data_IF_819710240272
#
_entry.id   IF_819710240272
#
_cell.length_a   1.000
_cell.length_b   1.000
_cell.length_c   1.000
_cell.angle_alpha   90.00
_cell.angle_beta   90.00
_cell.angle_gamma   90.00
#
_symmetry.space_group_name_H-M   'P 1'
#
loop_
_entity.id
_entity.type
_entity.pdbx_description
1 polymer ?
#
# COMPACT_ATOMS: atom_id res chain seq x y z
N UNK A 1 -9.65 -3.42 -6.92
CA UNK A 1 -8.70 -2.24 -6.26
C UNK A 1 -7.63 -3.69 -5.24
N UNK A 2 -6.78 -3.66 -4.82
CA UNK A 2 -5.35 -4.16 -4.76
C UNK A 2 -4.71 -3.13 -3.18
N UNK A 3 -4.69 -4.08 -1.81
CA UNK A 3 -4.33 -3.81 -0.90
C UNK A 3 -3.06 -4.44 -0.38
N UNK A 4 -2.13 -3.79 -0.42
CA UNK A 4 -0.49 -4.46 -0.72
C UNK A 4 -0.14 -4.48 0.63
N UNK A 5 0.06 -5.71 1.30
CA UNK A 5 0.66 -5.82 2.43
C UNK A 5 -0.37 -5.39 3.33
N UNK A 6 -1.53 -6.14 3.47
CA UNK A 6 -2.92 -6.31 4.12
C UNK A 6 -3.15 -6.34 5.61
N UNK A 7 -1.97 -6.87 6.20
CA UNK A 7 -2.38 -7.49 7.34
C UNK A 7 -3.10 -8.61 7.82
N UNK A 8 -4.09 -7.93 8.66
CA UNK A 8 -5.25 -9.05 9.03
C UNK A 8 -6.63 -8.23 8.46
N UNK A 9 -6.37 -7.76 6.85
CA UNK A 9 -7.29 -6.86 6.48
C UNK A 9 -8.20 -5.98 7.15
N UNK A 10 -7.51 -4.91 7.70
CA UNK A 10 -7.63 -3.76 8.67
C UNK A 10 -8.91 -2.96 7.53
N UNK A 11 -8.11 -2.52 6.56
CA UNK A 11 -8.92 -1.21 5.55
C UNK A 11 -9.98 -1.99 5.05
N UNK A 12 -9.83 -3.63 4.25
CA UNK A 12 -11.01 -3.75 3.36
C UNK A 12 -12.30 -3.58 3.81
N UNK A 13 -12.79 -2.97 5.04
CA UNK A 13 -14.13 -2.93 5.52
C UNK A 13 -14.48 -1.11 4.99
N UNK A 14 -13.55 -0.88 5.23
CA UNK A 14 -13.11 0.68 4.53
C UNK A 14 -13.79 0.91 2.74
N UNK A 15 -12.80 0.28 2.14
CA UNK A 15 -12.92 -0.12 0.72
C UNK A 15 -14.22 -0.51 0.42
N UNK A 16 -14.92 -1.66 1.10
CA UNK A 16 -16.38 -2.00 0.47
C UNK A 16 -17.37 -1.06 1.15
N UNK A 17 -17.62 -0.65 1.92
CA UNK A 17 -18.52 0.54 2.37
C UNK A 17 -18.26 1.85 1.54
N UNK A 18 -17.16 1.82 0.61
CA UNK A 18 -16.71 2.93 0.15
C UNK A 18 -17.39 2.69 -1.23
N UNK A 19 -17.66 1.26 -1.50
CA UNK A 19 -17.74 0.71 -3.26
C UNK A 19 -16.72 0.59 -4.44
N UNK A 20 -15.81 -0.12 -3.15
CA UNK A 20 -14.73 -1.08 -4.09
C UNK A 20 -16.05 -2.00 -4.10
N UNK A 21 -15.80 -2.69 -5.71
CA UNK A 21 -16.34 -3.88 -6.49
C UNK A 21 -15.96 -4.97 -5.94
N UNK A 22 -14.46 -4.92 -6.59
CA UNK A 22 -13.41 -6.54 -5.69
C UNK A 22 -12.75 -5.80 -5.16
N UNK A 23 -12.40 -6.68 -4.02
CA UNK A 23 -10.88 -6.31 -3.21
C UNK A 23 -10.17 -7.16 -3.30
N UNK A 24 -8.70 -7.51 -4.31
CA UNK A 24 -7.71 -8.25 -3.91
C UNK A 24 -6.63 -7.79 -2.57
N UNK A 25 -6.03 -8.65 -1.79
CA UNK A 25 -5.90 -8.44 -0.61
C UNK A 25 -4.57 -9.37 -0.63
N UNK A 26 -3.21 -8.49 -0.28
CA UNK A 26 -1.52 -9.70 -0.13
C UNK A 26 -0.73 -9.23 0.61
N UNK A 27 -0.57 -10.09 1.71
CA UNK A 27 0.40 -10.28 2.87
C UNK A 27 1.21 -11.16 2.42
N UNK A 28 2.39 -10.83 2.78
CA UNK A 28 3.67 -12.22 2.77
C UNK A 28 3.71 -13.20 3.97
N UNK A 29 2.63 -12.30 4.99
CA UNK A 29 3.03 -13.05 6.27
C UNK A 29 1.45 -14.49 5.80
N UNK A 30 2.13 -15.63 5.84
CA UNK A 30 1.08 -16.63 6.09
C UNK A 30 -0.10 -16.43 6.68
N UNK A 31 0.38 -16.09 7.90
CA UNK A 31 -0.69 -15.92 9.84
C UNK A 31 -1.59 -14.84 9.53
N UNK A 32 -0.97 -13.64 8.87
CA UNK A 32 -1.82 -12.75 8.71
C UNK A 32 -2.88 -12.54 7.44
N UNK A 33 -2.41 -13.47 6.32
CA UNK A 33 -3.58 -13.43 5.46
C UNK A 33 -4.14 -14.75 5.43
N UNK A 34 -4.18 -15.85 6.67
CA UNK A 34 -4.93 -16.61 7.06
C UNK A 34 -6.01 -16.11 7.83
N UNK A 35 -5.76 -15.00 8.67
CA UNK A 35 -6.44 -14.18 10.01
C UNK A 35 -7.33 -13.59 8.78
N UNK A 36 -6.86 -12.82 8.01
CA UNK A 36 -7.69 -11.82 6.78
C UNK A 36 -9.37 -12.80 6.16
N UNK A 37 -8.64 -14.02 5.51
CA UNK A 37 -9.36 -14.63 4.51
C UNK A 37 -10.56 -14.82 5.97
N UNK A 38 -10.14 -15.65 6.84
CA UNK A 38 -11.59 -16.39 7.85
C UNK A 38 -12.59 -14.96 8.29
N UNK A 39 -12.08 -13.61 8.05
CA UNK A 39 -12.65 -12.36 8.31
C UNK A 39 -13.34 -11.76 7.76
N UNK A 40 -12.97 -12.33 6.05
CA UNK A 40 -13.39 -11.76 5.04
C UNK A 40 -13.85 -12.75 4.17
N UNK A 41 -14.71 -13.84 4.10
CA UNK A 41 -15.01 -14.66 3.28
C UNK A 41 -15.53 -14.33 2.00
N UNK A 42 -16.13 -13.27 1.72
CA UNK A 42 -17.24 -12.71 1.01
C UNK A 42 -16.66 -13.00 -0.53
N UNK A 43 -17.35 -13.21 -1.37
CA UNK A 43 -16.95 -13.64 -2.63
C UNK A 43 -16.25 -12.68 -3.80
N UNK A 44 -16.05 -11.64 -3.06
CA UNK A 44 -15.62 -10.27 -4.09
C UNK A 44 -14.38 -9.30 -2.76
N UNK A 45 -14.03 -10.37 -1.70
CA UNK A 45 -12.80 -10.50 -1.27
C UNK A 45 -12.08 -11.53 -1.82
N UNK A 46 -10.64 -11.28 -2.34
CA UNK A 46 -9.84 -12.39 -2.54
C UNK A 46 -8.23 -11.92 -1.68
N UNK A 47 -8.02 -12.67 -0.97
CA UNK A 47 -7.28 -12.68 0.11
C UNK A 47 -5.74 -13.43 -0.18
N UNK A 48 -4.65 -13.42 -1.04
CA UNK A 48 -3.31 -13.99 -0.90
C UNK A 48 -2.35 -13.91 -0.18
N UNK A 49 -1.39 -14.95 -0.27
CA UNK A 49 -0.57 -15.27 0.56
C UNK A 49 0.95 -15.23 -0.13
N UNK A 50 1.71 -13.89 -0.38
CA UNK A 50 2.93 -13.75 -1.67
C UNK A 50 3.55 -12.38 -1.25
N UNK A 51 4.83 -12.45 -1.89
CA UNK A 51 5.67 -11.22 -2.18
C UNK A 51 5.04 -10.21 -2.82
N UNK A 52 4.32 -9.21 -2.93
CA UNK A 52 3.93 -7.97 -3.48
C UNK A 52 4.43 -7.56 -4.81
N UNK A 53 6.19 -7.75 -4.68
CA UNK A 53 7.22 -7.10 -5.18
C UNK A 53 6.81 -8.53 -6.99
N UNK A 54 6.71 -9.40 -6.28
CA UNK A 54 6.66 -10.47 -7.19
C UNK A 54 5.25 -10.84 -7.78
N UNK A 55 4.17 -10.74 -7.26
CA UNK A 55 2.65 -10.96 -7.70
C UNK A 55 2.53 -10.54 -9.13
N UNK A 56 1.40 -11.60 -9.76
CA UNK A 56 1.41 -11.35 -11.09
C UNK A 56 -0.18 -11.64 -10.78
N UNK A 57 -0.83 -10.48 -11.91
CA UNK A 57 -2.38 -10.25 -11.56
C UNK A 57 -2.98 -10.69 -13.02
N UNK A 58 -4.18 -11.19 -13.31
CA UNK A 58 -4.96 -11.27 -13.99
C UNK A 58 -5.39 -10.37 -15.03
N UNK A 59 -5.52 -9.44 -14.48
CA UNK A 59 -6.25 -8.04 -14.78
C UNK A 59 -5.49 -6.76 -14.46
N UNK A 60 -5.43 -5.52 -14.59
CA UNK A 60 -4.90 -4.17 -13.88
C UNK A 60 -5.82 -3.80 -12.51
N UNK A 61 -5.65 -3.36 -11.52
CA UNK A 61 -6.36 -2.25 -10.61
C UNK A 61 -6.62 -0.78 -11.08
N UNK A 62 -7.61 -0.63 -10.66
CA UNK A 62 -8.18 0.88 -10.38
C UNK A 62 -7.72 1.83 -9.35
N UNK A 63 -7.27 0.97 -8.21
CA UNK A 63 -6.72 1.62 -7.21
C UNK A 63 -5.72 0.38 -6.30
N UNK A 64 -4.59 1.24 -6.19
CA UNK A 64 -3.41 0.43 -5.53
C UNK A 64 -3.21 1.22 -3.98
N UNK A 65 -3.46 0.55 -3.07
CA UNK A 65 -2.82 0.93 -1.69
C UNK A 65 -2.27 0.21 -0.99
N UNK A 66 -0.75 0.64 -0.15
CA UNK A 66 0.00 0.40 0.54
C UNK A 66 -0.49 1.04 2.10
N UNK A 67 -0.87 0.79 3.39
CA UNK A 67 -1.03 1.55 3.93
C UNK A 67 -0.06 0.83 5.31
N UNK A 68 0.54 1.82 6.40
CA UNK A 68 1.12 1.49 7.33
C UNK A 68 2.64 0.32 7.02
N UNK A 69 2.88 0.39 5.73
CA UNK A 69 3.65 -0.89 5.53
C UNK A 69 5.07 -0.56 4.94
N UNK A 70 5.01 0.31 3.58
CA UNK A 70 5.79 0.60 3.12
C UNK A 70 7.25 0.45 3.11
N UNK A 71 7.38 1.64 4.89
CA UNK A 71 9.33 1.24 5.07
C UNK A 71 9.64 0.11 5.14
N UNK A 72 9.16 -1.15 5.13
CA UNK A 72 9.70 -2.74 5.47
C UNK A 72 9.59 -3.44 3.77
N UNK A 73 9.19 -2.59 2.91
CA UNK A 73 9.51 -2.80 1.32
C UNK A 73 11.46 -2.15 1.49
N UNK A 74 12.66 -3.37 0.97
CA UNK A 74 13.68 -2.80 1.10
C UNK A 74 13.84 -2.38 -0.56
N UNK A 75 13.30 -2.29 -1.30
CA UNK A 75 13.53 -2.00 -2.48
C UNK A 75 12.34 -1.20 -3.29
N UNK A 76 12.35 0.18 -2.18
CA UNK A 76 10.91 1.30 -2.42
C UNK A 76 10.79 1.32 -4.09
N UNK A 77 11.64 1.83 -4.59
CA UNK A 77 11.95 2.15 -6.35
C UNK A 77 11.10 0.99 -6.93
N UNK A 78 11.79 0.07 -6.62
CA UNK A 78 11.19 -1.20 -7.98
C UNK A 78 9.61 -1.61 -6.85
N UNK A 79 9.54 -1.86 -6.01
CA UNK A 79 7.87 -2.12 -5.48
C UNK A 79 7.33 -0.83 -6.29
N UNK A 80 7.58 0.32 -6.35
CA UNK A 80 6.72 1.45 -6.88
C UNK A 80 6.61 1.40 -8.99
N UNK A 81 8.10 0.62 -9.25
CA UNK A 81 7.49 0.79 -10.78
C UNK A 81 6.67 -0.41 -10.86
N UNK A 82 6.52 -1.60 -10.04
CA UNK A 82 6.21 -2.69 -10.33
C UNK A 82 4.73 -2.02 -9.94
N UNK A 83 4.19 -1.78 -8.95
CA UNK A 83 2.99 -1.83 -8.76
C UNK A 83 2.67 -0.62 -9.92
N UNK A 84 3.03 0.67 -10.18
CA UNK A 84 2.74 0.88 -11.18
C UNK A 84 2.33 0.42 -12.68
N UNK A 85 3.21 -0.81 -13.03
CA UNK A 85 2.59 -1.56 -14.04
C UNK A 85 1.44 -2.20 -14.13
N UNK A 86 0.60 -2.27 -12.70
CA UNK A 86 -0.49 -3.42 -12.54
C UNK A 86 -1.67 -2.20 -12.16
N UNK A 87 -1.56 -0.78 -12.68
CA UNK A 87 -2.70 0.28 -12.84
C UNK A 87 -2.87 -0.03 -14.07
N UNK A 88 -4.80 0.44 -14.25
CA UNK A 88 -5.11 0.20 -15.12
C UNK A 88 -5.11 2.13 -15.56
N UNK A 89 -5.39 2.17 -17.02
CA UNK A 89 -5.28 3.71 -16.88
C UNK A 89 -6.41 4.38 -16.66
N UNK A 90 -5.90 5.49 -15.68
CA UNK A 90 -6.64 6.43 -15.09
C UNK A 90 -6.42 5.76 -13.39
N UNK A 91 -6.12 4.83 -13.19
CA UNK A 91 -5.92 4.27 -11.62
C UNK A 91 -4.39 5.23 -10.67
N UNK A 92 -5.03 4.84 -9.58
CA UNK A 92 -4.50 5.37 -8.14
C UNK A 92 -3.41 4.55 -7.64
N UNK A 93 -2.37 5.34 -7.46
CA UNK A 93 -1.34 4.23 -6.67
C UNK A 93 -1.23 5.48 -5.06
N UNK A 94 -1.45 4.51 -4.09
CA UNK A 94 -1.41 5.26 -2.89
C UNK A 94 -0.23 5.05 -2.01
N UNK A 95 0.34 5.61 -1.34
CA UNK A 95 1.26 5.40 0.56
C UNK A 95 0.85 5.77 1.47
N UNK A 96 -0.11 5.85 2.26
CA UNK A 96 -0.36 6.31 3.32
C UNK A 96 0.49 5.54 4.72
N UNK A 97 -0.10 6.49 5.71
CA UNK A 97 0.78 6.26 7.18
C UNK A 97 -0.47 6.59 7.99
N UNK A 98 -1.15 6.30 8.95
CA UNK A 98 -2.23 6.62 10.04
C UNK A 98 -1.54 7.33 10.90
N UNK A 99 -0.48 7.43 11.08
CA UNK A 99 0.16 8.41 11.93
C UNK A 99 1.45 9.62 11.43
N UNK A 100 1.85 10.49 12.30
CA UNK A 100 2.44 11.40 11.69
C UNK A 100 3.91 10.71 11.74
N UNK A 101 4.82 11.57 10.52
CA UNK A 101 6.11 11.06 10.50
C UNK A 101 6.79 10.80 11.63
N UNK A 102 6.78 11.94 12.41
CA UNK A 102 7.37 12.02 14.03
C UNK A 102 6.79 10.87 14.86
N UNK A 103 5.56 10.55 14.78
CA UNK A 103 5.55 9.06 15.66
C UNK A 103 5.90 7.92 14.53
N UNK A 104 6.42 7.99 13.87
CA UNK A 104 6.35 6.93 12.94
C UNK A 104 8.14 6.68 13.24
N UNK A 105 8.80 8.03 12.93
CA UNK A 105 10.34 7.75 13.69
C UNK A 105 10.34 7.24 14.70
N UNK A 106 9.85 7.75 15.43
CA UNK A 106 10.06 7.74 17.39
C UNK A 106 9.44 5.94 17.59
N UNK A 107 8.55 5.72 16.63
CA UNK A 107 8.07 3.93 17.04
C UNK A 107 9.39 3.30 16.60
N UNK A 108 10.06 3.27 14.76
CA UNK A 108 10.82 3.14 14.31
C UNK A 108 12.19 2.94 15.25
N UNK A 109 12.35 3.83 15.57
CA UNK A 109 13.69 4.01 16.32
C UNK A 109 13.86 2.76 17.66
N UNK A 110 12.30 2.52 18.35
CA UNK A 110 12.38 2.12 19.67
C UNK A 110 12.12 0.17 19.21
N UNK A 111 11.86 -0.11 17.88
CA UNK A 111 11.12 -1.30 17.34
C UNK A 111 11.74 -2.04 16.48
N UNK A 112 12.63 -1.73 15.29
CA UNK A 112 12.58 -2.26 13.79
C UNK A 112 14.26 -1.68 13.17
N UNK A 113 15.30 -1.26 14.23
CA UNK A 113 16.45 -1.13 14.14
C UNK A 113 17.34 -1.84 12.60
N UNK A 114 16.41 -2.70 13.11
CA UNK A 114 16.80 -3.98 11.70
C UNK A 114 16.00 -4.23 10.27
N UNK A 115 14.89 -3.95 10.19
CA UNK A 115 14.04 -3.78 9.13
C UNK A 115 13.74 -2.91 8.62
N UNK A 116 13.77 -1.74 9.15
CA UNK A 116 12.86 -0.71 8.21
C UNK A 116 14.42 0.13 7.82
N UNK A 117 13.90 0.42 6.39
CA UNK A 117 14.72 1.80 5.80
C UNK A 117 14.62 3.21 6.40
N UNK A 118 13.38 3.36 7.24
CA UNK A 118 12.76 4.61 7.77
C UNK A 118 11.48 5.01 7.10
N UNK A 119 10.90 6.25 7.54
CA UNK A 119 10.06 7.00 6.47
C UNK A 119 10.78 8.00 5.45
N UNK A 120 10.42 7.74 4.43
CA UNK A 120 11.48 8.71 3.42
C UNK A 120 10.61 10.38 4.04
N UNK A 121 10.99 11.21 3.28
CA UNK A 121 10.32 12.72 3.25
C UNK A 121 9.24 12.79 2.62
N UNK A 122 8.29 12.95 2.63
CA UNK A 122 6.81 13.19 0.93
C UNK A 122 7.25 13.74 0.34
N UNK A 123 8.02 15.14 0.49
CA UNK A 123 8.68 15.35 -0.74
C UNK A 123 9.72 13.94 -1.58
N UNK A 124 10.76 13.42 -1.09
CA UNK A 124 11.81 12.32 -1.46
C UNK A 124 10.28 11.11 -2.03
N UNK A 125 9.28 10.78 -1.56
CA UNK A 125 8.85 10.15 -1.75
C UNK A 125 7.61 10.59 -3.40
N UNK A 126 6.81 11.66 -2.92
CA UNK A 126 6.63 12.06 -4.54
C UNK A 126 7.47 12.74 -5.50
N UNK A 127 8.61 12.48 -5.16
CA UNK A 127 9.31 12.31 -6.43
C UNK A 127 9.72 11.07 -6.37
N UNK A 128 10.00 9.68 -6.24
CA UNK A 128 9.96 8.66 -6.92
C UNK A 128 8.43 8.50 -6.69
N UNK A 129 7.06 8.57 -6.80
CA UNK A 129 6.06 8.61 -7.53
C UNK A 129 5.82 9.27 -8.88
N UNK A 130 6.85 10.72 -9.32
CA UNK A 130 6.48 11.18 -10.40
C UNK A 130 7.28 10.35 -11.62
N UNK A 131 8.11 9.46 -11.22
CA UNK A 131 8.75 8.65 -12.50
C UNK A 131 7.63 7.71 -13.03
N UNK A 132 6.76 7.39 -12.05
CA UNK A 132 5.26 6.31 -12.71
C UNK A 132 3.98 6.87 -12.99
N UNK A 133 3.72 7.80 -11.68
CA UNK A 133 1.95 8.44 -11.96
C UNK A 133 2.18 9.90 -11.84
N UNK A 134 0.98 10.71 -11.90
CA UNK A 134 0.89 11.59 -11.82
C UNK A 134 0.93 12.56 -10.67
N UNK A 135 1.31 13.04 -9.53
CA UNK A 135 1.16 12.98 -7.96
C UNK A 135 0.37 14.09 -7.93
N UNK A 136 -0.89 13.31 -6.87
CA UNK A 136 -2.16 14.60 -6.82
C UNK A 136 -2.14 14.55 -5.10
N UNK A 137 -1.89 13.87 -4.65
CA UNK A 137 -1.41 14.43 -2.93
C UNK A 137 -0.41 14.04 -2.16
N UNK A 138 -0.14 14.88 -1.49
CA UNK A 138 1.29 14.82 -0.69
C UNK A 138 0.96 15.51 0.86
N UNK A 139 1.19 14.45 1.84
CA UNK A 139 0.24 14.81 3.35
C UNK A 139 1.29 14.84 3.82
N UNK A 140 1.91 15.51 5.07
CA UNK A 140 2.24 15.16 6.08
C UNK A 140 2.45 16.12 7.34
N UNK A 141 1.38 15.91 8.14
CA UNK A 141 1.37 16.12 9.20
C UNK A 141 1.12 15.99 10.47
N UNK A 142 0.32 16.29 11.44
CA UNK A 142 0.35 15.76 13.24
C UNK A 142 0.05 14.28 13.12
N UNK A 143 -1.59 14.20 11.92
CA UNK A 143 -2.50 13.02 11.91
C UNK A 143 -1.70 12.10 10.68
N UNK A 144 -1.43 12.53 9.84
CA UNK A 144 -1.28 11.38 8.51
C UNK A 144 -0.17 11.80 7.61
N UNK A 145 0.40 10.65 6.84
CA UNK A 145 1.54 10.98 6.26
C UNK A 145 0.77 9.79 4.99
N UNK A 146 1.12 10.85 3.46
CA UNK A 146 0.26 10.17 2.06
C UNK A 146 1.22 11.14 1.22
N UNK A 147 1.50 10.11 -0.10
CA UNK A 147 1.43 10.27 -1.19
C UNK A 147 0.77 9.49 -1.91
N UNK A 148 -0.10 10.09 -3.11
CA UNK A 148 -0.78 9.43 -4.13
C UNK A 148 -0.79 10.28 -5.28
N UNK A 149 -1.00 9.32 -6.28
CA UNK A 149 -0.69 9.47 -7.89
C UNK A 149 -1.38 8.67 -8.77
N UNK A 150 -1.77 9.67 -10.01
CA UNK A 150 -2.87 8.87 -10.94
C UNK A 150 -1.91 8.61 -12.04
N UNK A 151 -1.91 7.13 -13.13
CA UNK A 151 -1.76 6.53 -13.98
C UNK A 151 -1.92 7.59 -14.88
N UNK A 152 -1.35 7.74 -15.53
CA UNK A 152 -1.58 8.12 -17.59
C UNK A 152 -0.80 7.84 -18.09
N UNK A 153 -1.23 6.81 -19.02
CA UNK A 153 -0.58 6.04 -19.87
C UNK A 153 0.41 7.03 -21.08
#
# INVERSE_FOLDING_TARGET
MLDVACGTGVLIPDYLQRGAAQVTAIDISPEMARIAREKFPQENVTVLCGDAEQAHFPAPFDCIVIYNAFPHFPEPERLLAHLAGLLAPGGTLTVAHGFSRKTLDAHHAKTARQVSNGILLVQELAALFSRYVHVTVQISDEEMYQVAGRYAP
#
